data_IF_901770354267
#
_entry.id   IF_901770354267
#
_cell.length_a   1.000
_cell.length_b   1.000
_cell.length_c   1.000
_cell.angle_alpha   90.00
_cell.angle_beta   90.00
_cell.angle_gamma   90.00
#
_symmetry.space_group_name_H-M   'P 1'
#
loop_
_entity.id
_entity.type
_entity.pdbx_description
1 polymer ?
#
# COMPACT_ATOMS: atom_id res chain seq x y z
N UNK A 1 -8.52 18.65 -18.57
CA UNK A 1 -8.20 17.51 -17.27
C UNK A 1 -9.34 17.47 -16.89
N UNK A 2 -10.30 16.57 -16.42
CA UNK A 2 -11.41 16.35 -15.87
C UNK A 2 -11.20 16.70 -14.29
N UNK A 3 -12.44 17.03 -13.37
CA UNK A 3 -11.52 17.61 -12.20
C UNK A 3 -11.07 16.75 -10.95
N UNK A 4 -10.12 17.20 -10.15
CA UNK A 4 -9.66 16.10 -8.76
C UNK A 4 -10.57 16.12 -7.98
N UNK A 5 -11.62 15.49 -8.21
CA UNK A 5 -12.57 14.62 -7.41
C UNK A 5 -12.29 14.31 -5.92
N UNK A 6 -11.73 15.73 -4.71
CA UNK A 6 -11.98 15.74 -3.92
C UNK A 6 -13.16 16.36 -3.28
N UNK A 7 -13.97 15.79 -2.55
CA UNK A 7 -14.17 14.00 -2.11
C UNK A 7 -14.20 13.44 -3.14
N UNK A 8 -13.65 12.30 -3.11
CA UNK A 8 -14.19 10.91 -3.73
C UNK A 8 -15.90 10.56 -3.72
N UNK A 9 -16.15 10.36 -4.86
CA UNK A 9 -17.49 10.24 -5.03
C UNK A 9 -17.96 8.73 -5.83
N UNK A 10 -18.53 8.01 -4.21
CA UNK A 10 -18.92 6.87 -4.86
C UNK A 10 -20.47 6.70 -6.02
N UNK A 11 -19.82 5.91 -7.43
CA UNK A 11 -20.62 5.48 -8.31
C UNK A 11 -20.91 4.56 -8.63
N UNK A 12 -22.23 3.37 -9.14
CA UNK A 12 -21.84 2.23 -9.92
C UNK A 12 -20.90 2.50 -11.29
N UNK A 13 -20.74 1.11 -11.17
CA UNK A 13 -19.71 0.90 -12.43
C UNK A 13 -20.00 -0.67 -12.83
N UNK A 14 -19.81 -0.90 -14.13
CA UNK A 14 -20.35 -2.31 -14.56
C UNK A 14 -19.25 -3.26 -13.74
N UNK A 15 -19.86 -4.49 -13.47
CA UNK A 15 -19.03 -5.39 -13.00
C UNK A 15 -17.80 -6.06 -14.10
N UNK A 16 -16.75 -5.89 -14.04
CA UNK A 16 -15.93 -6.65 -15.09
C UNK A 16 -15.94 -7.95 -15.30
N UNK A 17 -15.16 -8.34 -16.57
CA UNK A 17 -15.49 -9.55 -17.34
C UNK A 17 -13.62 -10.15 -16.90
N UNK A 18 -13.52 -10.60 -16.15
CA UNK A 18 -12.04 -11.21 -16.72
C UNK A 18 -11.87 -12.16 -17.86
N UNK A 19 -10.81 -11.27 -18.41
CA UNK A 19 -10.30 -12.98 -20.02
C UNK A 19 -9.52 -13.74 -19.70
N UNK A 20 -8.43 -14.01 -20.60
CA UNK A 20 -7.38 -15.09 -20.12
C UNK A 20 -6.67 -15.20 -18.95
N UNK A 21 -6.36 -13.76 -18.77
CA UNK A 21 -5.14 -14.03 -17.88
C UNK A 21 -5.23 -12.68 -17.15
N UNK A 22 -6.57 -12.78 -16.36
CA UNK A 22 -7.49 -11.77 -15.70
C UNK A 22 -8.08 -12.54 -13.88
N UNK A 23 -8.08 -12.13 -13.73
CA UNK A 23 -9.25 -12.87 -12.29
C UNK A 23 -9.77 -11.45 -11.55
N UNK A 24 -11.06 -11.71 -11.61
CA UNK A 24 -11.65 -10.78 -10.81
C UNK A 24 -12.37 -11.21 -9.03
N UNK A 25 -11.13 -10.24 -8.68
CA UNK A 25 -10.76 -10.24 -6.58
C UNK A 25 -12.14 -9.56 -6.03
N UNK A 26 -13.36 -10.16 -5.32
CA UNK A 26 -13.72 -9.92 -4.26
C UNK A 26 -12.83 -9.50 -2.81
N UNK A 27 -12.96 -7.51 -3.01
CA UNK A 27 -12.19 -7.21 -1.94
C UNK A 27 -13.09 -7.28 -0.77
N UNK A 28 -12.16 -7.41 0.53
CA UNK A 28 -13.43 -7.61 1.70
C UNK A 28 -12.38 -6.08 2.82
N UNK A 29 -11.74 -5.72 2.43
CA UNK A 29 -10.53 -4.38 3.04
C UNK A 29 -9.60 -3.84 1.59
N UNK A 30 -9.51 -2.72 1.90
CA UNK A 30 -8.92 -1.68 1.07
C UNK A 30 -7.55 -0.85 1.83
N UNK A 31 -6.39 -1.12 1.93
CA UNK A 31 -5.57 -0.55 2.26
C UNK A 31 -5.07 0.73 1.57
N UNK A 32 -4.98 1.51 2.51
CA UNK A 32 -4.61 2.77 2.29
C UNK A 32 -3.04 3.19 2.54
N UNK A 33 -2.64 3.69 2.20
CA UNK A 33 -1.39 4.42 1.34
C UNK A 33 -0.64 6.02 1.40
N UNK A 34 0.35 6.34 1.60
CA UNK A 34 0.76 7.89 1.55
C UNK A 34 0.33 8.45 0.13
N UNK A 35 0.88 7.61 -0.73
CA UNK A 35 0.74 8.11 -1.91
C UNK A 35 -1.04 8.36 -2.25
N UNK A 36 -1.88 7.86 -1.93
CA UNK A 36 -3.18 7.48 -2.23
C UNK A 36 -3.87 9.21 -2.43
N UNK A 37 -3.90 9.54 -1.20
CA UNK A 37 -4.10 11.24 -0.83
C UNK A 37 -3.11 12.05 -1.73
N UNK A 38 -1.82 12.04 -2.06
CA UNK A 38 -0.99 12.87 -2.31
C UNK A 38 -1.33 12.89 -3.99
N UNK A 39 -1.58 11.69 -4.30
CA UNK A 39 -2.89 11.43 -5.81
C UNK A 39 -3.61 12.20 -5.62
N UNK A 40 -4.93 12.47 -4.94
CA UNK A 40 -6.14 13.15 -5.05
C UNK A 40 -5.67 14.64 -5.38
N UNK A 41 -4.53 14.62 -4.32
CA UNK A 41 -4.46 16.41 -4.31
C UNK A 41 -3.41 17.13 -5.51
N UNK A 42 -2.54 16.06 -5.70
CA UNK A 42 -1.09 16.50 -6.89
C UNK A 42 -1.46 16.03 -8.52
N UNK A 43 -2.18 15.14 -8.60
CA UNK A 43 -2.76 14.21 -10.04
C UNK A 43 -1.37 13.17 -9.87
N UNK A 44 -2.05 12.46 -10.96
CA UNK A 44 -1.05 11.12 -11.10
C UNK A 44 0.66 11.59 -11.21
N UNK A 45 0.74 12.60 -11.79
CA UNK A 45 2.14 12.81 -11.89
C UNK A 45 3.28 13.38 -10.94
N UNK A 46 2.93 13.21 -10.17
CA UNK A 46 3.23 13.85 -8.57
C UNK A 46 3.79 14.99 -8.64
N UNK A 47 3.43 15.98 -9.67
CA UNK A 47 4.27 17.45 -9.62
C UNK A 47 5.83 17.06 -10.29
N UNK A 48 6.29 16.49 -10.60
CA UNK A 48 7.53 16.04 -10.60
C UNK A 48 8.67 15.94 -9.12
N UNK A 49 7.91 15.21 -8.31
CA UNK A 49 8.35 15.34 -6.44
C UNK A 49 7.72 13.57 -6.57
N UNK A 50 8.52 12.92 -6.32
CA UNK A 50 8.53 11.45 -5.80
C UNK A 50 8.59 11.38 -4.38
N UNK A 51 8.19 10.37 -3.44
CA UNK A 51 8.47 10.16 -2.52
C UNK A 51 8.63 8.75 -2.30
N UNK A 52 10.11 8.74 -1.91
CA UNK A 52 10.99 7.70 -1.27
C UNK A 52 11.29 7.14 0.08
N UNK A 53 11.23 5.90 0.47
CA UNK A 53 11.81 5.62 2.01
C UNK A 53 13.20 6.36 1.85
N UNK A 54 13.08 7.24 2.92
CA UNK A 54 14.29 8.30 2.72
C UNK A 54 15.56 7.79 2.89
N UNK A 55 16.53 7.59 2.26
CA UNK A 55 18.14 7.26 2.48
C UNK A 55 18.07 7.38 3.95
N UNK A 56 18.70 6.74 4.80
CA UNK A 56 19.07 6.85 6.20
C UNK A 56 20.11 8.55 6.23
N UNK A 57 20.00 9.13 7.05
CA UNK A 57 20.74 10.77 7.46
C UNK A 57 21.67 10.15 8.39
N UNK A 58 23.07 10.81 8.30
CA UNK A 58 23.80 10.55 9.44
C UNK A 58 24.62 9.24 9.35
N UNK A 59 24.90 8.41 8.63
CA UNK A 59 25.59 7.34 8.79
C UNK A 59 27.10 7.33 9.28
N UNK A 60 27.13 6.09 9.83
CA UNK A 60 29.12 6.28 10.66
C UNK A 60 29.98 6.18 9.86
N UNK A 61 31.24 7.06 9.50
CA UNK A 61 32.10 6.86 9.16
C UNK A 61 32.27 5.27 8.10
N UNK A 62 32.34 5.24 7.08
CA UNK A 62 32.70 4.02 6.34
C UNK A 62 31.39 3.17 6.19
N UNK A 63 30.32 3.59 6.48
CA UNK A 63 28.97 2.68 6.07
C UNK A 63 28.86 3.43 4.77
N UNK A 64 27.85 2.93 3.80
CA UNK A 64 27.44 3.86 2.58
C UNK A 64 25.94 2.77 2.68
N UNK A 65 24.91 3.39 2.75
CA UNK A 65 23.44 3.34 2.42
C UNK A 65 23.45 2.70 0.86
N UNK A 66 22.43 1.72 0.80
CA UNK A 66 21.49 1.31 -0.02
C UNK A 66 20.22 1.27 -0.38
N UNK A 67 20.00 1.36 -1.67
CA UNK A 67 18.06 1.31 -1.97
C UNK A 67 18.00 0.45 -2.13
N UNK A 68 17.11 -0.60 -1.46
CA UNK A 68 16.58 -1.96 -1.36
C UNK A 68 14.94 -1.59 -1.70
N UNK A 69 14.69 -1.74 -3.30
CA UNK A 69 13.22 -1.98 -3.80
C UNK A 69 12.91 -3.45 -3.78
N UNK A 70 11.83 -3.33 -3.60
CA UNK A 70 11.13 -5.15 -3.39
C UNK A 70 11.31 -6.06 -4.99
N UNK A 71 11.49 -5.15 -5.77
CA UNK A 71 11.74 -5.50 -7.11
C UNK A 71 13.78 -6.76 -7.21
N UNK A 72 14.02 -6.19 -6.48
CA UNK A 72 16.23 -6.93 -6.33
C UNK A 72 15.81 -7.84 -5.59
N UNK A 73 14.72 -8.61 -4.53
CA UNK A 73 14.15 -9.59 -4.10
C UNK A 73 13.57 -10.68 -5.60
N UNK A 74 12.69 -9.91 -6.50
CA UNK A 74 12.47 -10.64 -7.30
C UNK A 74 12.59 -11.48 -8.13
N UNK A 75 14.16 -9.97 -8.34
CA UNK A 75 14.98 -10.43 -9.95
C UNK A 75 16.15 -10.97 -9.69
N UNK A 76 16.77 -10.65 -8.62
CA UNK A 76 18.33 -10.86 -7.85
C UNK A 76 18.15 -12.47 -6.62
N UNK A 77 17.08 -12.13 -5.70
CA UNK A 77 17.42 -12.77 -4.57
C UNK A 77 16.08 -13.78 -4.62
N UNK A 78 15.89 -14.48 -5.58
CA UNK A 78 14.59 -15.24 -5.83
C UNK A 78 14.40 -15.96 -5.10
N UNK A 79 15.90 -17.04 -4.49
CA UNK A 79 15.58 -18.03 -3.50
C UNK A 79 15.40 -17.68 -2.25
N UNK A 80 15.57 -16.81 -1.90
CA UNK A 80 15.37 -15.68 -0.57
C UNK A 80 14.13 -15.47 -0.60
N UNK A 81 13.83 -14.84 -1.76
CA UNK A 81 12.21 -14.49 -1.85
C UNK A 81 11.17 -15.34 -1.90
N UNK A 82 11.41 -16.34 -2.44
CA UNK A 82 10.38 -17.85 -3.02
C UNK A 82 10.53 -18.06 -0.73
N UNK A 83 12.34 -18.86 -0.40
CA UNK A 83 11.96 -18.70 0.79
C UNK A 83 11.60 -17.71 2.36
N UNK A 84 11.64 -16.99 2.14
CA UNK A 84 10.93 -16.04 3.07
C UNK A 84 9.32 -15.78 2.46
N UNK A 85 8.73 -15.34 1.47
CA UNK A 85 7.80 -14.46 1.30
C UNK A 85 6.63 -15.64 0.72
N UNK A 86 7.05 -16.86 -0.19
CA UNK A 86 6.84 -17.57 -0.43
C UNK A 86 6.00 -18.87 0.40
N UNK A 87 7.05 -19.32 1.35
CA UNK A 87 7.26 -20.04 2.14
C UNK A 87 6.50 -20.08 3.55
N UNK A 88 7.69 -18.86 4.17
CA UNK A 88 7.49 -18.85 5.48
C UNK A 88 6.88 -17.76 6.22
N UNK A 89 6.88 -16.72 5.52
CA UNK A 89 5.31 -15.66 5.99
C UNK A 89 4.13 -16.22 5.99
N UNK A 90 4.02 -17.00 4.87
CA UNK A 90 2.30 -17.31 4.97
C UNK A 90 2.18 -18.44 5.98
N UNK A 91 3.21 -19.21 6.22
CA UNK A 91 3.06 -20.17 7.37
C UNK A 91 3.41 -20.15 8.74
N UNK A 92 4.15 -18.82 8.90
CA UNK A 92 4.42 -18.15 10.06
C UNK A 92 2.74 -17.02 10.59
N UNK A 93 2.23 -16.35 9.47
CA UNK A 93 0.58 -15.79 9.70
C UNK A 93 0.03 -16.84 9.68
N UNK A 94 -0.23 -18.45 9.56
CA UNK A 94 -1.04 -19.19 10.12
C UNK A 94 -0.93 -19.80 11.29
N UNK A 95 0.51 -20.38 11.56
CA UNK A 95 0.66 -20.38 12.60
C UNK A 95 0.66 -19.58 14.07
N UNK A 96 0.66 -18.32 13.24
CA UNK A 96 0.73 -17.48 14.47
C UNK A 96 2.16 -17.05 14.96
N UNK A 97 3.25 -17.67 14.33
CA UNK A 97 4.74 -17.32 14.61
C UNK A 97 5.25 -15.83 13.81
N UNK A 98 4.50 -15.29 13.11
CA UNK A 98 4.17 -14.09 12.68
C UNK A 98 2.78 -13.25 12.75
N UNK A 99 2.75 -12.32 13.95
CA UNK A 99 1.76 -11.34 13.84
C UNK A 99 1.55 -10.15 12.90
N UNK A 100 0.39 -10.20 11.97
CA UNK A 100 0.46 -8.93 11.46
C UNK A 100 0.01 -7.53 12.21
N UNK A 101 1.32 -7.04 13.01
CA UNK A 101 1.44 -5.30 13.83
C UNK A 101 1.79 -4.72 13.29
N UNK A 102 1.36 -3.37 13.73
CA UNK A 102 0.18 -3.06 14.88
C UNK A 102 -0.44 -3.52 14.03
N UNK A 103 -2.02 -3.33 15.05
CA UNK A 103 -3.06 -3.69 14.56
C UNK A 103 -3.20 -2.39 13.18
N UNK A 104 -4.26 -3.11 12.52
CA UNK A 104 -4.42 -1.78 11.05
C UNK A 104 -5.68 -0.73 12.38
N UNK A 105 -5.61 0.35 12.02
CA UNK A 105 -6.64 1.02 11.97
C UNK A 105 -7.75 1.46 10.96
N UNK A 106 -8.53 1.15 11.35
CA UNK A 106 -10.41 0.74 10.46
C UNK A 106 -10.45 2.50 10.24
N UNK A 107 -10.24 3.06 8.99
CA UNK A 107 -10.07 4.17 8.84
C UNK A 107 -11.54 5.06 7.86
N UNK A 108 -12.97 3.95 7.79
CA UNK A 108 -13.89 4.02 7.09
C UNK A 108 -14.63 2.81 6.70
N UNK A 109 -15.77 2.67 6.47
CA UNK A 109 -16.62 1.53 5.49
C UNK A 109 -17.24 1.50 4.82
N UNK A 110 -17.28 0.55 4.29
CA UNK A 110 -17.83 0.83 2.39
C UNK A 110 -16.76 1.53 1.60
N UNK A 111 -17.36 1.76 0.44
CA UNK A 111 -16.27 2.53 -0.59
C UNK A 111 -16.65 4.12 -0.23
N UNK A 112 -18.02 4.68 0.46
CA UNK A 112 -18.05 5.57 1.12
C UNK A 112 -17.21 6.09 2.35
N UNK A 113 -16.47 4.97 3.17
CA UNK A 113 -15.31 5.46 3.86
C UNK A 113 -14.22 5.65 3.45
N UNK A 114 -13.39 5.62 2.06
CA UNK A 114 -12.26 5.79 1.20
C UNK A 114 -11.95 7.26 1.45
N UNK A 115 -13.07 8.17 1.88
CA UNK A 115 -12.69 9.69 1.61
C UNK A 115 -12.16 10.11 3.44
N UNK A 116 -12.69 9.40 4.00
CA UNK A 116 -12.22 9.71 5.68
C UNK A 116 -10.80 8.91 5.77
N UNK A 117 -10.71 7.61 5.19
CA UNK A 117 -9.34 6.83 5.57
C UNK A 117 -8.10 7.92 4.99
N UNK A 118 -8.42 8.12 3.56
CA UNK A 118 -7.38 9.27 2.92
C UNK A 118 -6.64 10.94 3.49
N UNK A 119 -7.82 10.94 4.09
CA UNK A 119 -8.03 12.20 5.45
C UNK A 119 -7.49 11.71 6.26
N UNK A 120 -7.95 10.78 7.37
CA UNK A 120 -7.11 9.94 8.40
C UNK A 120 -5.29 9.90 7.83
N UNK A 121 -5.14 8.71 6.91
CA UNK A 121 -3.93 8.93 6.74
C UNK A 121 -3.14 10.37 6.38
N UNK A 122 -3.23 10.84 5.82
CA UNK A 122 -2.78 12.58 5.45
C UNK A 122 -2.35 12.94 6.61
N UNK A 123 -3.61 12.80 8.09
CA UNK A 123 -2.91 13.27 9.37
C UNK A 123 -1.89 12.81 10.08
N UNK A 124 -1.55 11.51 9.44
CA UNK A 124 -0.22 10.88 9.82
C UNK A 124 -1.09 9.61 11.06
N UNK A 125 -0.75 8.33 10.57
CA UNK A 125 -1.33 7.19 11.73
C UNK A 125 -0.34 6.94 12.46
N UNK A 126 0.81 7.34 12.53
CA UNK A 126 1.96 6.71 13.83
C UNK A 126 2.31 4.70 13.49
N UNK A 127 2.88 4.92 12.57
CA UNK A 127 3.13 3.05 11.51
C UNK A 127 2.15 2.35 11.51
N UNK A 128 0.88 2.84 12.00
CA UNK A 128 -0.50 1.51 11.66
C UNK A 128 -0.58 1.68 10.13
N UNK A 129 -1.15 1.03 10.05
CA UNK A 129 -2.01 0.82 8.74
C UNK A 129 -3.23 1.10 8.60
N UNK A 130 -3.84 1.99 7.86
CA UNK A 130 -5.26 2.49 7.52
C UNK A 130 -5.63 1.34 6.37
N UNK A 131 -6.98 0.88 6.92
CA UNK A 131 -7.91 0.52 5.87
C UNK A 131 -9.22 0.47 6.09
N UNK A 132 -9.72 0.07 4.79
CA UNK A 132 -11.13 0.33 4.79
C UNK A 132 -11.94 -1.04 4.75
N UNK A 133 -13.02 -1.78 5.66
CA UNK A 133 -13.72 -2.77 5.42
C UNK A 133 -14.56 -2.61 4.86
N UNK A 134 -15.01 -3.25 3.37
CA UNK A 134 -15.64 -3.45 2.58
C UNK A 134 -16.93 -4.36 2.91
#
# INVERSE_FOLDING_TARGET
MEAKAKPLVVNEAPMPKAGPSEVIIKNHAIAINPIDWKIQETGTALGRRYATVLSPRGLPEGVEGMHVFASVIASKGRNVGEAAWGKWVPGALESGALNAKPDPVVGGKGLDGIQDALDMQKKGVSLAKVVVEL
#
